data_IF_132278663247
#
_entry.id   IF_132278663247
#
_cell.length_a   1.000
_cell.length_b   1.000
_cell.length_c   1.000
_cell.angle_alpha   90.00
_cell.angle_beta   90.00
_cell.angle_gamma   90.00
#
_symmetry.space_group_name_H-M   'P 1'
#
loop_
_entity.id
_entity.type
_entity.pdbx_description
1 polymer ?
#
# COMPACT_ATOMS: atom_id res chain seq x y z
N UNK A 1 16.52 10.67 -12.23
CA UNK A 1 16.84 10.60 -11.09
C UNK A 1 17.51 8.89 -10.23
N UNK A 2 18.90 9.30 -9.77
CA UNK A 2 19.24 7.69 -9.94
C UNK A 2 18.95 7.14 -8.78
N UNK A 3 18.39 6.21 -8.49
CA UNK A 3 18.14 5.22 -7.26
C UNK A 3 18.79 5.24 -5.96
N UNK A 4 19.82 5.59 -5.77
CA UNK A 4 20.62 6.11 -4.53
C UNK A 4 20.46 7.44 -4.36
N UNK A 5 20.18 8.61 -5.03
CA UNK A 5 19.71 9.47 -4.64
C UNK A 5 18.09 9.60 -4.00
N UNK A 6 17.41 8.86 -4.79
CA UNK A 6 15.88 8.44 -4.59
C UNK A 6 15.71 8.04 -3.04
N UNK A 7 16.72 6.95 -2.80
CA UNK A 7 17.02 6.70 -1.47
C UNK A 7 17.57 7.38 -0.23
N UNK A 8 18.63 8.43 -0.56
CA UNK A 8 18.83 9.47 0.63
C UNK A 8 18.13 10.45 0.53
N UNK A 9 17.12 11.18 -0.39
CA UNK A 9 16.47 12.44 -0.76
C UNK A 9 14.61 11.94 0.38
N UNK A 10 14.54 10.80 -0.39
CA UNK A 10 12.96 10.37 0.02
C UNK A 10 12.94 10.92 1.81
N UNK A 11 11.58 11.56 1.80
CA UNK A 11 11.47 11.99 2.62
C UNK A 11 9.47 11.40 3.04
N UNK A 12 8.74 11.34 4.31
CA UNK A 12 7.91 11.18 4.42
C UNK A 12 6.94 12.40 4.07
N UNK A 13 5.96 12.24 3.54
CA UNK A 13 5.26 13.48 2.78
C UNK A 13 4.05 13.33 3.67
N UNK A 14 3.15 14.60 4.18
CA UNK A 14 2.52 14.39 4.76
C UNK A 14 1.29 15.47 4.37
N UNK A 15 1.49 16.40 3.11
CA UNK A 15 0.63 17.21 2.97
C UNK A 15 0.69 17.28 1.01
N UNK A 16 -0.10 17.42 -0.04
CA UNK A 16 0.10 16.70 -0.96
C UNK A 16 -0.89 17.46 -2.03
N UNK A 17 -0.41 17.83 -2.95
CA UNK A 17 -1.28 18.77 -3.93
C UNK A 17 -2.78 18.12 -4.04
N UNK A 18 -3.41 18.88 -4.72
CA UNK A 18 -5.06 18.87 -5.01
C UNK A 18 -5.09 18.44 -6.32
N UNK A 19 -4.19 17.51 -7.12
CA UNK A 19 -3.77 17.52 -8.56
C UNK A 19 -4.50 15.61 -8.77
N UNK A 20 -5.40 15.34 -9.11
CA UNK A 20 -5.63 14.16 -9.91
C UNK A 20 -4.65 13.36 -10.24
N UNK A 21 -4.52 12.01 -9.95
CA UNK A 21 -3.86 10.96 -10.77
C UNK A 21 -4.22 10.14 -11.76
N UNK A 22 -3.68 10.19 -12.97
CA UNK A 22 -4.39 9.39 -14.14
C UNK A 22 -3.94 7.84 -13.75
N UNK A 23 -5.22 7.26 -14.47
CA UNK A 23 -5.30 5.84 -14.35
C UNK A 23 -4.25 5.06 -14.61
N UNK A 24 -3.01 5.51 -15.49
CA UNK A 24 -1.87 5.27 -16.47
C UNK A 24 -0.99 5.16 -15.20
N UNK A 25 -0.46 6.12 -14.54
CA UNK A 25 0.18 6.19 -13.27
C UNK A 25 -0.20 5.52 -12.67
N UNK A 26 -1.27 5.45 -11.73
CA UNK A 26 -1.62 4.09 -10.54
C UNK A 26 -1.31 2.75 -11.32
N UNK A 27 -1.53 2.20 -12.38
CA UNK A 27 -1.28 1.44 -13.17
C UNK A 27 0.32 1.11 -13.51
N UNK A 28 0.53 1.80 -13.71
CA UNK A 28 2.62 2.11 -13.24
C UNK A 28 3.07 1.75 -11.97
N UNK A 29 2.26 2.78 -11.07
CA UNK A 29 2.92 2.73 -9.55
C UNK A 29 2.79 0.83 -8.76
N UNK A 30 1.10 0.75 -9.55
CA UNK A 30 0.95 -1.03 -9.31
C UNK A 30 1.96 -2.03 -10.06
N UNK A 31 2.08 -1.92 -10.62
CA UNK A 31 3.01 -2.92 -11.61
C UNK A 31 4.67 -2.74 -10.99
N UNK A 32 4.89 -1.46 -10.85
CA UNK A 32 6.21 -1.13 -10.33
C UNK A 32 6.39 -1.76 -8.78
N UNK A 33 5.29 -1.65 -8.03
CA UNK A 33 5.46 -2.36 -6.78
C UNK A 33 4.99 -3.82 -6.87
N UNK A 34 4.43 -4.49 -7.97
CA UNK A 34 4.69 -5.86 -7.51
C UNK A 34 5.55 -6.98 -8.01
N UNK A 35 6.85 -5.97 -8.38
CA UNK A 35 8.19 -6.62 -8.45
C UNK A 35 8.64 -6.68 -7.07
N UNK A 36 8.20 -6.31 -5.93
CA UNK A 36 8.57 -6.41 -4.92
C UNK A 36 8.52 -7.77 -4.30
N UNK A 37 9.79 -8.50 -3.53
CA UNK A 37 9.43 -10.27 -3.28
C UNK A 37 8.53 -10.43 -2.17
N UNK A 38 8.28 -11.22 -2.52
CA UNK A 38 7.39 -11.88 -1.43
C UNK A 38 7.72 -13.53 -0.81
N UNK A 39 6.89 -13.78 0.34
CA UNK A 39 8.09 -15.20 0.67
C UNK A 39 7.68 -16.62 -0.16
N UNK A 40 8.32 -17.11 -0.70
CA UNK A 40 8.61 -18.09 -1.81
C UNK A 40 7.86 -17.83 -3.41
N UNK A 41 8.18 -16.45 -3.31
CA UNK A 41 7.19 -16.15 -4.39
C UNK A 41 5.58 -16.21 -4.76
N UNK A 42 4.93 -15.91 -3.49
CA UNK A 42 3.36 -16.54 -2.81
C UNK A 42 2.46 -15.09 -3.91
N UNK A 43 3.06 -13.94 -3.68
CA UNK A 43 2.64 -12.92 -4.88
C UNK A 43 0.95 -12.84 -3.82
N UNK A 44 1.31 -12.62 -2.69
CA UNK A 44 0.10 -12.49 -1.75
C UNK A 44 -0.20 -11.00 -1.61
N UNK A 45 0.12 -9.75 -1.98
CA UNK A 45 -0.19 -8.58 -1.84
C UNK A 45 -1.17 -8.17 -2.75
N UNK A 46 -2.08 -7.42 -2.58
CA UNK A 46 -3.05 -6.78 -3.66
C UNK A 46 -3.50 -5.30 -3.37
N UNK A 47 -3.46 -4.63 -4.27
CA UNK A 47 -4.07 -3.14 -3.95
C UNK A 47 -5.29 -2.59 -4.52
N UNK A 48 -6.01 -1.54 -3.45
CA UNK A 48 -7.26 -1.03 -4.13
C UNK A 48 -6.83 0.26 -4.50
N UNK A 49 -6.98 1.37 -5.45
CA UNK A 49 -6.46 2.68 -5.63
C UNK A 49 -8.41 2.95 -4.99
N UNK A 50 -8.09 4.16 -4.36
CA UNK A 50 -9.24 5.14 -3.79
C UNK A 50 -9.04 6.16 -3.91
N UNK A 51 -10.14 6.96 -5.17
CA UNK A 51 -9.78 8.32 -5.25
C UNK A 51 -11.28 9.19 -4.96
N UNK A 52 -12.31 8.08 -4.62
CA UNK A 52 -13.43 8.67 -4.28
C UNK A 52 -13.54 9.39 -2.24
N UNK A 53 -13.64 10.58 -2.57
CA UNK A 53 -13.57 11.77 -1.61
C UNK A 53 -14.59 11.20 -0.42
N UNK A 54 -15.73 10.40 -0.51
CA UNK A 54 -16.72 10.04 0.05
C UNK A 54 -16.21 8.95 0.92
N UNK A 55 -15.20 7.69 0.12
CA UNK A 55 -15.20 6.60 0.53
C UNK A 55 -13.42 6.75 1.65
N UNK A 56 -12.70 7.72 0.95
CA UNK A 56 -11.31 7.63 1.86
C UNK A 56 -11.97 8.64 3.01
N UNK A 57 -12.44 9.68 3.28
CA UNK A 57 -13.31 10.45 4.23
C UNK A 57 -13.63 9.02 5.32
N UNK A 58 -14.57 8.45 4.75
CA UNK A 58 -15.02 7.13 5.78
C UNK A 58 -14.05 6.06 6.46
N UNK A 59 -13.39 5.78 5.66
CA UNK A 59 -11.80 4.61 5.85
C UNK A 59 -11.16 5.66 7.04
N UNK A 60 -10.67 6.86 6.77
CA UNK A 60 -9.79 7.88 7.54
C UNK A 60 -10.28 7.86 8.63
N UNK A 61 -12.33 8.13 8.87
CA UNK A 61 -12.62 8.21 9.96
C UNK A 61 -12.66 7.12 10.86
N UNK A 62 -13.38 5.74 10.48
CA UNK A 62 -13.62 4.71 10.76
C UNK A 62 -12.15 3.30 11.19
N UNK A 63 -11.07 3.79 10.38
CA UNK A 63 -10.22 2.48 10.02
C UNK A 63 -8.91 3.06 10.95
N UNK A 64 -8.37 4.46 10.61
CA UNK A 64 -7.23 5.24 10.98
C UNK A 64 -7.37 6.21 12.49
N UNK A 65 -6.04 6.41 13.01
CA UNK A 65 -5.80 6.44 13.96
C UNK A 65 -5.85 8.65 13.50
N UNK A 66 -6.59 9.44 14.87
CA UNK A 66 -7.09 10.60 14.15
C UNK A 66 -5.96 11.71 13.41
N UNK A 67 -4.73 11.47 14.05
CA UNK A 67 -3.47 12.18 13.65
C UNK A 67 -3.71 11.34 11.60
N UNK A 68 -4.13 10.73 11.76
CA UNK A 68 -3.74 10.30 10.02
C UNK A 68 -4.79 10.44 8.91
N UNK A 69 -6.32 11.20 9.91
CA UNK A 69 -6.98 11.21 9.11
C UNK A 69 -7.26 12.87 8.10
N UNK A 70 -6.58 13.72 8.47
CA UNK A 70 -6.53 14.99 7.95
C UNK A 70 -5.48 14.61 6.42
N UNK A 71 -4.46 13.52 6.91
CA UNK A 71 -3.63 13.23 5.82
C UNK A 71 -4.23 12.41 4.83
N UNK A 72 -4.82 11.58 5.05
CA UNK A 72 -5.48 10.70 4.15
C UNK A 72 -6.56 11.62 3.60
N UNK A 73 -7.35 12.28 4.17
CA UNK A 73 -8.31 13.17 3.11
C UNK A 73 -7.82 14.16 2.49
N UNK A 74 -6.44 14.67 2.52
CA UNK A 74 -5.74 15.62 1.74
C UNK A 74 -5.37 14.69 0.87
N UNK A 75 -5.31 13.65 0.74
CA UNK A 75 -4.31 13.24 -0.56
C UNK A 75 -5.20 12.71 -1.88
N UNK A 76 -5.20 12.83 -3.14
CA UNK A 76 -5.66 12.65 -4.11
C UNK A 76 -6.31 11.13 -4.35
N UNK A 77 -5.81 10.47 -3.50
CA UNK A 77 -5.18 8.95 -4.00
C UNK A 77 -4.48 8.41 -2.72
N UNK A 78 -5.39 7.23 -2.49
CA UNK A 78 -5.29 5.95 -1.27
C UNK A 78 -4.95 4.80 -1.84
N UNK A 79 -4.17 4.48 -1.00
CA UNK A 79 -3.84 2.84 -2.16
C UNK A 79 -3.93 1.99 -0.79
N UNK A 80 -4.86 0.94 -0.68
CA UNK A 80 -5.14 -0.41 0.40
C UNK A 80 -4.41 -0.66 -0.53
N UNK A 81 -3.37 -1.82 0.70
CA UNK A 81 -2.79 -2.63 0.60
C UNK A 81 -3.12 -4.00 1.46
N UNK A 82 -3.64 -4.84 1.14
CA UNK A 82 -4.37 -6.08 1.25
C UNK A 82 -3.44 -7.12 1.15
N UNK A 83 -3.43 -8.54 1.43
CA UNK A 83 -2.71 -9.81 2.01
C UNK A 83 -3.52 -10.65 1.90
N UNK A 84 -3.52 -11.85 0.52
CA UNK A 84 -4.55 -12.47 0.68
C UNK A 84 -3.86 -13.94 1.70
N UNK A 85 -5.23 -14.04 2.47
CA UNK A 85 -4.62 -15.28 3.55
C UNK A 85 -4.44 -16.53 3.10
N UNK A 86 -3.72 -16.99 3.85
CA UNK A 86 -3.11 -18.52 3.45
C UNK A 86 -2.90 -18.84 2.51
N UNK A 87 -1.88 -18.00 1.89
CA UNK A 87 -1.48 -18.59 0.74
C UNK A 87 0.27 -18.08 1.20
N UNK A 88 0.85 -17.45 1.65
CA UNK A 88 2.38 -17.43 2.41
C UNK A 88 2.39 -18.21 4.48
N UNK A 89 3.68 -17.97 4.48
CA UNK A 89 3.83 -17.91 6.03
C UNK A 89 3.33 -19.61 6.13
N UNK A 90 3.64 -20.20 5.54
CA UNK A 90 3.28 -22.30 5.72
C UNK A 90 4.32 -22.59 6.61
N UNK A 91 3.99 -23.29 7.74
CA UNK A 91 5.45 -24.09 8.09
C UNK A 91 5.43 -25.06 7.32
N UNK A 92 5.89 -26.12 8.37
CA UNK A 92 6.83 -27.40 7.80
C UNK A 92 5.51 -28.72 8.05
N UNK A 93 4.82 -28.47 9.10
CA UNK A 93 3.21 -29.18 9.74
C UNK A 93 2.20 -28.90 8.77
N UNK A 94 2.04 -27.95 7.72
CA UNK A 94 1.27 -27.44 7.03
C UNK A 94 -0.07 -26.30 7.43
N UNK A 95 0.39 -26.19 8.52
CA UNK A 95 0.19 -24.89 9.18
C UNK A 95 0.54 -23.25 8.69
N UNK A 96 -0.36 -22.52 8.68
CA UNK A 96 -0.10 -21.30 8.59
C UNK A 96 0.49 -20.40 9.77
N UNK A 97 1.83 -19.39 9.05
CA UNK A 97 1.96 -18.22 10.11
C UNK A 97 0.98 -17.44 10.13
N UNK A 98 0.54 -16.69 11.87
CA UNK A 98 -0.05 -15.57 11.80
C UNK A 98 0.64 -14.26 12.02
N UNK A 99 1.98 -14.52 11.30
CA UNK A 99 2.73 -13.66 11.37
C UNK A 99 2.86 -12.98 10.27
N UNK A 100 2.83 -11.15 10.26
CA UNK A 100 2.86 -10.44 8.87
C UNK A 100 4.49 -10.79 8.28
N UNK A 101 5.23 -10.79 8.55
CA UNK A 101 6.50 -10.98 8.69
C UNK A 101 6.79 -11.90 7.44
N UNK A 102 5.95 -12.62 7.37
CA UNK A 102 6.18 -14.25 6.95
C UNK A 102 5.17 -14.31 4.98
N UNK A 103 4.65 -12.69 5.14
CA UNK A 103 3.78 -12.06 3.67
C UNK A 103 4.10 -11.32 2.81
N UNK A 104 5.57 -11.07 3.30
CA UNK A 104 6.33 -10.01 2.58
C UNK A 104 6.62 -10.07 1.45
#
# INVERSE_FOLDING_TARGET
>A
MDTITCIKTRRSVRKFKQESISKDIIEDLVLDASYAPSWKNTQTTRYIAITDAEIKAKLAEECCAEHNRGIINGAPLLIATLIVDKRSGFERDGSYSTSRKDCW
#
